data_IF_653902082014
#
_entry.id   IF_653902082014
#
_cell.length_a   1.000
_cell.length_b   1.000
_cell.length_c   1.000
_cell.angle_alpha   90.00
_cell.angle_beta   90.00
_cell.angle_gamma   90.00
#
_symmetry.space_group_name_H-M   'P 1'
#
loop_
_entity.id
_entity.type
_entity.pdbx_description
1 polymer ?
#
# COMPACT_ATOMS: atom_id res chain seq x y z
N UNK A 1 15.92 4.02 7.56
CA UNK A 1 14.02 3.40 7.28
C UNK A 1 14.12 2.26 6.35
N UNK A 2 13.07 0.90 7.14
CA UNK A 2 13.07 -0.10 6.75
C UNK A 2 12.67 0.25 4.77
N UNK A 3 12.20 -0.59 3.88
CA UNK A 3 11.73 -0.65 2.50
C UNK A 3 11.01 -2.15 2.64
N UNK A 4 10.04 -1.92 2.19
CA UNK A 4 8.83 -3.26 2.75
C UNK A 4 8.27 -3.02 1.04
N UNK A 5 8.57 -4.65 0.93
CA UNK A 5 7.73 -4.71 -0.86
C UNK A 5 7.09 -5.94 -0.42
N UNK A 6 5.47 -5.63 -1.49
CA UNK A 6 4.62 -6.57 -0.79
C UNK A 6 4.21 -7.19 -2.03
N UNK A 7 4.43 -8.52 -2.02
CA UNK A 7 4.00 -9.33 -3.17
C UNK A 7 3.50 -11.03 -3.19
N UNK A 8 2.27 -10.98 -4.18
CA UNK A 8 1.86 -12.13 -3.88
C UNK A 8 2.19 -12.94 -5.12
N UNK A 9 2.42 -14.47 -4.98
CA UNK A 9 3.06 -15.34 -6.39
C UNK A 9 4.31 -15.20 -6.33
N UNK A 10 4.54 -15.67 -7.52
CA UNK A 10 5.74 -16.18 -7.88
C UNK A 10 6.26 -15.07 -9.56
N UNK A 11 6.80 -14.08 -9.72
CA UNK A 11 7.54 -13.52 -10.46
C UNK A 11 9.23 -13.56 -10.67
N UNK A 12 9.27 -14.04 -11.83
CA UNK A 12 10.95 -13.87 -12.33
C UNK A 12 12.15 -12.64 -12.03
N UNK A 13 10.76 -11.13 -11.94
CA UNK A 13 11.48 -9.80 -12.01
C UNK A 13 12.08 -9.55 -10.56
N UNK A 14 11.21 -10.59 -9.24
CA UNK A 14 11.48 -10.24 -7.89
C UNK A 14 12.52 -9.84 -7.38
N UNK A 15 13.44 -10.88 -7.37
CA UNK A 15 15.26 -11.11 -7.53
C UNK A 15 15.89 -9.58 -7.89
N UNK A 16 15.76 -9.50 -8.87
CA UNK A 16 16.16 -8.24 -9.53
C UNK A 16 15.80 -7.00 -8.72
N UNK A 17 14.41 -6.42 -8.72
CA UNK A 17 14.03 -5.40 -7.86
C UNK A 17 14.79 -5.32 -6.95
N UNK A 18 14.55 -6.30 -5.75
CA UNK A 18 14.97 -6.13 -4.26
C UNK A 18 16.78 -6.44 -4.48
N UNK A 19 17.54 -7.00 -5.18
CA UNK A 19 18.61 -6.62 -5.45
C UNK A 19 19.20 -4.88 -5.47
N UNK A 20 18.30 -4.52 -6.48
CA UNK A 20 18.16 -3.26 -7.20
C UNK A 20 18.06 -2.27 -6.03
N UNK A 21 17.16 -2.25 -5.39
CA UNK A 21 16.54 -1.34 -4.01
C UNK A 21 18.09 -1.88 -2.81
N UNK A 22 18.49 -2.63 -2.61
CA UNK A 22 19.77 -2.94 -2.09
C UNK A 22 21.04 -2.36 -2.25
N UNK A 23 21.17 -2.64 -3.32
CA UNK A 23 22.38 -2.21 -3.95
C UNK A 23 22.16 -0.33 -4.10
N UNK A 24 21.20 0.23 -4.22
CA UNK A 24 21.19 2.04 -4.18
C UNK A 24 20.83 2.56 -2.74
N UNK A 25 21.03 1.23 -1.91
CA UNK A 25 20.48 1.52 -0.47
C UNK A 25 20.72 0.52 0.43
N UNK A 26 22.34 0.56 0.61
CA UNK A 26 22.61 -0.56 1.45
C UNK A 26 22.76 -0.59 2.96
N UNK A 27 22.42 0.15 3.48
CA UNK A 27 21.88 0.38 5.11
C UNK A 27 21.18 0.04 5.23
N UNK A 28 19.52 0.27 4.25
CA UNK A 28 18.39 0.23 4.42
C UNK A 28 18.01 -2.00 4.40
N UNK A 29 17.24 -2.01 5.70
CA UNK A 29 16.71 -3.15 5.62
C UNK A 29 15.54 -3.55 4.14
N UNK A 30 15.55 -4.51 3.80
CA UNK A 30 15.21 -5.13 2.09
C UNK A 30 14.29 -6.19 3.03
N UNK A 31 12.81 -6.04 2.73
CA UNK A 31 11.53 -6.78 3.63
C UNK A 31 10.54 -6.53 2.76
N UNK A 32 10.55 -8.45 2.12
CA UNK A 32 9.47 -8.75 1.03
C UNK A 32 8.53 -9.49 2.25
N UNK A 33 6.89 -8.96 2.37
CA UNK A 33 5.75 -9.77 2.67
C UNK A 33 5.30 -10.42 1.48
N UNK A 34 5.05 -11.64 1.32
CA UNK A 34 4.29 -12.77 0.38
C UNK A 34 4.46 -13.56 0.61
N UNK A 35 3.39 -14.32 -0.48
CA UNK A 35 3.00 -15.78 -0.05
C UNK A 35 4.16 -16.68 -0.84
N UNK A 36 5.54 -16.31 -1.11
CA UNK A 36 6.42 -16.57 -1.63
C UNK A 36 7.27 -17.40 -0.74
N UNK A 37 7.12 -18.63 0.12
CA UNK A 37 7.98 -19.33 0.77
C UNK A 37 9.30 -19.68 -0.17
N UNK A 38 9.61 -19.63 -1.38
CA UNK A 38 10.62 -19.82 -2.48
C UNK A 38 11.23 -18.64 -3.07
N UNK A 39 11.40 -17.53 -2.74
CA UNK A 39 11.96 -16.43 -3.35
C UNK A 39 14.22 -16.90 -2.90
N UNK A 40 14.53 -17.18 -3.73
CA UNK A 40 15.98 -17.13 -3.61
C UNK A 40 16.13 -15.85 -3.88
N UNK A 41 15.95 -14.84 -3.02
CA UNK A 41 15.85 -13.21 -2.97
C UNK A 41 17.66 -12.95 -2.46
N UNK A 42 18.24 -13.92 -2.37
CA UNK A 42 19.58 -13.34 -1.61
C UNK A 42 19.11 -12.98 -0.22
N UNK A 43 20.75 -13.12 0.75
CA UNK A 43 20.68 -13.25 2.32
C UNK A 43 20.48 -11.33 2.93
N UNK A 44 20.07 -10.89 1.90
CA UNK A 44 20.30 -9.63 2.32
C UNK A 44 18.46 -9.16 2.69
N UNK A 45 18.00 -9.88 2.35
CA UNK A 45 16.03 -9.69 2.07
C UNK A 45 15.45 -10.42 3.09
N UNK A 46 14.85 -10.16 4.11
CA UNK A 46 14.12 -10.45 5.28
C UNK A 46 12.88 -10.79 4.31
N UNK A 47 12.42 -11.70 4.29
CA UNK A 47 11.12 -12.66 3.75
C UNK A 47 10.26 -12.94 5.06
N UNK A 48 9.10 -12.62 4.55
CA UNK A 48 7.80 -13.22 5.98
C UNK A 48 6.80 -13.54 5.25
N UNK A 49 6.10 -14.66 5.46
CA UNK A 49 4.74 -14.50 4.99
C UNK A 49 3.77 -13.43 5.09
N UNK A 50 2.58 -13.50 4.18
CA UNK A 50 1.47 -12.55 4.42
C UNK A 50 0.72 -13.17 5.23
N UNK A 51 0.37 -14.49 5.28
CA UNK A 51 -0.72 -15.34 6.42
C UNK A 51 -0.29 -14.65 7.50
N UNK A 52 0.79 -14.68 7.95
CA UNK A 52 1.05 -14.03 9.47
C UNK A 52 0.52 -12.95 9.88
N UNK A 53 0.39 -11.72 9.09
CA UNK A 53 -0.42 -10.67 9.13
C UNK A 53 -1.27 -10.46 8.81
N UNK A 54 -2.00 -11.42 8.44
CA UNK A 54 -3.32 -11.09 7.39
C UNK A 54 -4.96 -11.11 7.68
N UNK A 55 -4.66 -11.02 9.22
CA UNK A 55 -5.91 -11.20 10.23
C UNK A 55 -7.13 -10.16 10.07
N UNK A 56 -6.62 -8.77 10.66
CA UNK A 56 -7.34 -7.74 10.54
C UNK A 56 -7.82 -7.83 8.56
N UNK A 57 -6.82 -7.63 7.43
CA UNK A 57 -6.66 -7.52 6.75
C UNK A 57 -8.04 -8.89 5.87
N UNK A 58 -8.41 -9.74 6.68
CA UNK A 58 -9.43 -10.56 6.14
C UNK A 58 -10.76 -10.18 6.77
N UNK A 59 -10.63 -9.60 8.01
CA UNK A 59 -11.75 -8.97 8.49
C UNK A 59 -12.84 -7.98 7.60
N UNK A 60 -11.45 -6.80 7.11
CA UNK A 60 -11.34 -6.07 6.43
C UNK A 60 -11.94 -5.90 4.61
N UNK A 61 -11.77 -7.45 3.73
CA UNK A 61 -11.67 -8.38 3.12
C UNK A 61 -13.57 -8.85 3.06
N UNK A 62 -13.53 -9.17 4.37
CA UNK A 62 -15.42 -10.00 4.53
C UNK A 62 -16.57 -8.50 4.23
N UNK A 63 -15.96 -7.42 5.07
CA UNK A 63 -17.07 -6.52 5.08
C UNK A 63 -17.04 -5.59 3.79
N UNK A 64 -15.56 -5.32 3.41
CA UNK A 64 -15.42 -4.90 1.43
C UNK A 64 -15.97 -5.68 0.58
N UNK A 65 -16.26 -7.24 0.68
CA UNK A 65 -16.63 -7.80 -0.46
C UNK A 65 -18.36 -7.59 -0.29
N UNK A 66 -18.79 -7.06 0.34
CA UNK A 66 -20.30 -7.14 0.93
C UNK A 66 -20.60 -5.47 0.34
N UNK A 67 -19.94 -4.62 0.48
CA UNK A 67 -19.76 -3.29 -0.02
C UNK A 67 -19.37 -2.80 -1.35
N UNK A 68 -18.11 -3.76 -1.71
CA UNK A 68 -17.79 -3.45 -2.88
C UNK A 68 -18.37 -2.83 -4.53
N UNK A 69 -18.14 -1.01 -4.50
CA UNK A 69 -18.87 -0.56 -5.60
C UNK A 69 -17.48 0.11 -6.18
N UNK A 70 -16.83 -0.72 -7.12
CA UNK A 70 -16.22 0.05 -8.14
C UNK A 70 -15.81 -0.71 -9.61
N UNK A 71 -15.21 -0.01 -10.54
CA UNK A 71 -15.28 -0.37 -11.95
C UNK A 71 -13.94 -1.22 -11.74
N UNK A 72 -13.21 -1.36 -11.25
CA UNK A 72 -12.41 -2.53 -10.84
C UNK A 72 -12.65 -3.85 -9.73
N UNK A 73 -11.96 -5.21 -10.74
CA UNK A 73 -12.09 -5.86 -9.99
C UNK A 73 -12.64 -6.56 -8.40
N UNK A 74 -12.96 -6.65 -7.94
CA UNK A 74 -13.03 -7.03 -6.06
C UNK A 74 -11.74 -7.38 -6.42
N UNK A 75 -11.96 -8.57 -6.66
CA UNK A 75 -9.82 -9.23 -6.00
C UNK A 75 -8.51 -8.05 -6.35
N UNK A 76 -8.57 -7.00 -7.19
CA UNK A 76 -7.31 -6.37 -7.58
C UNK A 76 -7.56 -5.15 -6.28
N UNK A 77 -8.34 -4.98 -5.91
CA UNK A 77 -8.67 -3.61 -5.16
C UNK A 77 -8.55 -4.18 -3.69
N UNK A 78 -9.47 -5.33 -3.35
CA UNK A 78 -9.41 -5.70 -2.27
C UNK A 78 -7.65 -6.32 -2.01
N UNK A 79 -6.79 -6.34 -2.77
CA UNK A 79 -5.46 -7.16 -2.99
C UNK A 79 -4.82 -5.43 -1.98
N UNK A 80 -4.95 -4.25 -2.99
CA UNK A 80 -4.50 -3.00 -2.82
C UNK A 80 -5.18 -2.42 -1.34
N UNK A 81 -6.36 -2.47 -0.83
CA UNK A 81 -6.36 -2.05 0.54
C UNK A 81 -5.82 -3.43 1.62
N UNK A 82 -5.89 -4.82 1.32
CA UNK A 82 -5.20 -5.69 2.25
C UNK A 82 -4.28 -5.28 2.12
N UNK A 83 -3.06 -4.92 1.67
CA UNK A 83 -1.68 -4.55 1.71
C UNK A 83 -1.11 -3.77 3.03
N UNK A 84 -2.38 -2.44 3.12
CA UNK A 84 -2.37 -1.53 4.13
C UNK A 84 -2.30 -1.83 5.58
N UNK A 85 -3.46 -3.07 5.63
CA UNK A 85 -3.56 -3.63 7.08
C UNK A 85 -2.42 -4.82 7.46
N UNK A 86 -2.07 -5.40 6.81
CA UNK A 86 -0.97 -6.00 6.45
C UNK A 86 0.61 -5.38 7.15
N UNK A 87 0.90 -4.27 6.36
CA UNK A 87 2.00 -3.67 6.91
C UNK A 87 1.83 -2.80 7.99
N UNK A 88 0.36 -2.51 8.37
CA UNK A 88 0.22 -2.16 10.00
C UNK A 88 0.70 -3.02 10.87
N UNK A 89 0.30 -4.50 10.61
CA UNK A 89 0.26 -5.03 11.17
C UNK A 89 1.42 -5.77 11.45
N UNK A 90 2.71 -6.01 10.57
CA UNK A 90 4.01 -6.01 10.47
C UNK A 90 4.89 -4.77 11.14
N UNK A 91 4.69 -3.89 10.80
CA UNK A 91 5.21 -3.05 11.31
C UNK A 91 4.69 -2.91 13.01
N UNK A 92 3.62 -2.77 13.70
CA UNK A 92 3.69 -3.28 15.11
C UNK A 92 4.39 -3.94 15.39
N UNK A 93 3.95 -5.62 15.10
CA UNK A 93 4.83 -6.42 15.32
C UNK A 93 6.01 -6.67 15.87
N UNK A 94 6.87 -5.71 14.52
CA UNK A 94 8.39 -5.39 14.53
C UNK A 94 8.72 -3.91 14.70
N UNK A 95 7.77 -3.22 15.50
CA UNK A 95 7.99 -1.88 16.34
C UNK A 95 9.10 -1.11 15.34
N UNK A 96 8.47 -1.03 14.22
CA UNK A 96 8.72 -0.22 13.05
C UNK A 96 7.86 1.09 12.95
N UNK A 97 8.14 2.34 13.01
CA UNK A 97 7.77 3.64 13.25
C UNK A 97 7.58 4.39 11.85
N UNK A 98 8.40 3.52 10.87
CA UNK A 98 8.15 4.68 9.76
C UNK A 98 8.86 3.49 8.62
N UNK A 99 8.17 3.41 7.58
CA UNK A 99 8.64 2.47 6.90
C UNK A 99 8.72 3.01 5.38
N UNK A 100 9.85 2.83 4.24
CA UNK A 100 9.00 3.20 3.10
C UNK A 100 8.42 1.73 2.59
N UNK A 101 7.33 2.43 1.70
CA UNK A 101 6.75 1.37 0.77
C UNK A 101 6.57 0.91 -0.63
N UNK A 102 6.93 -0.08 -1.52
CA UNK A 102 6.95 0.20 -2.67
C UNK A 102 6.49 -1.42 -3.57
N UNK A 103 5.63 -0.94 -4.43
CA UNK A 103 4.92 -2.20 -5.11
C UNK A 103 6.53 -3.19 -6.13
N UNK A 104 5.86 -3.94 -5.95
CA UNK A 104 6.96 -5.32 -6.21
C UNK A 104 7.53 -5.13 -7.65
N UNK A 105 7.01 -4.09 -8.61
CA UNK A 105 7.17 -3.86 -9.63
C UNK A 105 8.53 -2.81 -9.97
N UNK A 106 8.20 -1.97 -8.69
CA UNK A 106 9.08 -0.93 -8.83
C UNK A 106 10.87 -0.55 -8.70
N UNK A 107 11.93 0.07 -9.28
CA UNK A 107 12.83 -0.13 -9.55
C UNK A 107 13.65 1.15 -8.55
N UNK A 108 14.59 1.12 -7.51
CA UNK A 108 14.50 1.97 -7.15
C UNK A 108 16.41 2.51 -7.62
N UNK A 109 17.07 3.31 -8.26
CA UNK A 109 17.97 3.96 -8.18
C UNK A 109 18.64 4.74 -7.88
N UNK A 110 17.97 5.66 -7.19
CA UNK A 110 19.02 6.71 -5.79
C UNK A 110 18.80 5.70 -4.73
N UNK A 111 19.54 6.65 -3.60
CA UNK A 111 19.35 6.87 -2.05
C UNK A 111 18.29 7.44 -2.01
N UNK A 112 17.21 6.37 -0.68
CA UNK A 112 15.96 7.23 -0.29
C UNK A 112 16.62 8.33 0.70
N UNK A 113 17.81 7.83 1.62
CA UNK A 113 18.18 8.58 2.55
C UNK A 113 18.01 10.10 2.06
N UNK A 114 19.06 10.16 1.18
CA UNK A 114 19.22 12.05 0.16
C UNK A 114 17.86 12.90 -0.31
N UNK A 115 16.70 11.71 0.09
CA UNK A 115 15.69 12.67 -0.70
C UNK A 115 14.34 12.47 0.68
N UNK A 116 14.86 12.21 1.65
CA UNK A 116 14.15 12.49 2.95
C UNK A 116 13.31 13.37 3.11
N UNK A 117 12.40 14.62 3.59
CA UNK A 117 11.98 15.56 3.71
C UNK A 117 12.75 15.79 5.17
N UNK A 118 13.19 17.45 5.05
CA UNK A 118 13.61 17.80 6.29
C UNK A 118 12.83 17.82 7.23
N UNK A 119 11.27 17.98 6.87
CA UNK A 119 10.25 18.48 7.80
C UNK A 119 9.52 17.08 8.51
N UNK A 120 9.18 17.23 9.72
CA UNK A 120 8.08 16.32 10.26
C UNK A 120 6.76 15.85 8.97
N UNK A 121 6.91 14.48 9.14
CA UNK A 121 5.95 14.35 8.22
C UNK A 121 4.89 12.82 8.78
N UNK A 122 3.79 12.85 8.41
CA UNK A 122 3.37 11.34 8.43
C UNK A 122 2.82 10.52 7.45
N UNK A 123 2.74 11.46 6.02
CA UNK A 123 2.87 10.36 4.76
C UNK A 123 3.77 11.17 4.20
N UNK A 124 3.92 10.47 3.11
CA UNK A 124 5.18 11.34 1.98
C UNK A 124 4.45 9.95 0.83
N UNK A 125 4.53 10.52 -0.78
CA UNK A 125 4.49 9.81 -1.68
C UNK A 125 5.62 10.72 -2.84
N UNK A 126 5.67 9.84 -3.53
CA UNK A 126 6.88 10.48 -5.02
C UNK A 126 5.64 10.54 -5.72
N UNK A 127 5.51 12.03 -6.57
CA UNK A 127 4.98 12.35 -7.66
C UNK A 127 6.06 12.32 -9.00
N UNK A 128 5.28 12.44 -10.20
CA UNK A 128 6.15 12.35 -11.38
C UNK A 128 6.57 14.24 -11.35
N UNK A 129 7.56 14.31 -12.18
CA UNK A 129 8.13 15.43 -11.92
C UNK A 129 7.27 16.51 -12.81
N UNK A 130 6.71 15.83 -13.95
CA UNK A 130 5.50 16.46 -14.86
C UNK A 130 4.25 17.04 -14.51
N UNK A 131 3.84 16.42 -13.20
CA UNK A 131 2.45 17.03 -12.07
C UNK A 131 3.07 17.42 -11.50
N UNK A 132 2.17 18.52 -11.39
CA UNK A 132 1.82 19.34 -9.43
C UNK A 132 1.09 18.98 -8.47
N UNK A 133 1.03 18.93 -7.59
CA UNK A 133 0.35 18.40 -7.15
C UNK A 133 -1.05 18.91 -6.84
N UNK A 134 -1.58 20.45 -7.39
CA UNK A 134 -2.71 21.14 -7.65
C UNK A 134 -3.47 20.49 -8.72
N UNK A 135 -2.57 19.71 -9.75
CA UNK A 135 -3.36 19.16 -11.00
C UNK A 135 -3.57 17.34 -10.67
N UNK A 136 -2.57 16.99 -9.91
CA UNK A 136 -2.93 15.91 -9.53
C UNK A 136 -4.39 15.53 -8.77
N UNK A 137 -5.25 14.69 -9.54
CA UNK A 137 -6.44 14.30 -8.84
C UNK A 137 -6.79 12.78 -8.06
N UNK A 138 -5.63 12.18 -8.32
CA UNK A 138 -5.10 10.98 -7.86
C UNK A 138 -3.88 10.83 -7.36
N UNK A 139 -3.01 10.45 -6.29
CA UNK A 139 -1.98 10.10 -5.93
C UNK A 139 -1.70 8.26 -5.47
N UNK A 140 -1.25 7.67 -6.20
CA UNK A 140 -1.49 6.09 -6.22
C UNK A 140 -0.27 6.25 -5.04
N UNK A 141 -0.28 4.95 -3.67
CA UNK A 141 0.81 5.04 -2.84
C UNK A 141 1.53 3.51 -3.61
N UNK A 142 2.10 3.44 -4.63
CA UNK A 142 3.10 2.48 -4.98
C UNK A 142 4.39 2.88 -4.52
N UNK A 143 4.69 4.02 -4.55
CA UNK A 143 6.12 4.07 -3.72
C UNK A 143 5.61 5.24 -2.42
N UNK A 144 5.12 5.16 -1.28
CA UNK A 144 5.12 5.76 -0.46
C UNK A 144 5.95 5.56 0.84
N UNK A 145 6.21 6.78 1.34
CA UNK A 145 7.22 6.68 3.01
C UNK A 145 5.77 6.80 3.99
N UNK A 146 5.33 6.01 5.03
CA UNK A 146 4.32 6.10 6.13
C UNK A 146 4.92 5.75 7.48
N UNK A 147 4.78 6.72 8.56
CA UNK A 147 4.81 6.44 9.45
C UNK A 147 3.92 5.55 10.31
N UNK A 148 3.75 4.70 11.09
CA UNK A 148 2.73 3.96 11.53
C UNK A 148 1.38 4.56 11.93
N UNK A 149 1.83 5.49 12.47
CA UNK A 149 -0.02 6.33 12.85
C UNK A 149 -0.72 6.85 11.66
N UNK A 150 0.09 7.21 10.37
CA UNK A 150 -0.38 7.19 9.48
C UNK A 150 -1.54 6.46 9.00
N UNK A 151 -0.57 5.03 8.98
CA UNK A 151 -1.28 4.05 8.46
C UNK A 151 -1.85 3.34 9.18
N UNK A 152 -2.05 3.39 10.10
CA UNK A 152 -3.19 3.45 11.22
C UNK A 152 -4.56 4.13 11.32
N UNK A 153 -4.47 5.43 10.84
CA UNK A 153 -5.06 5.98 10.54
C UNK A 153 -6.37 6.20 9.13
N UNK A 154 -5.38 5.87 8.56
CA UNK A 154 -5.24 5.36 6.98
C UNK A 154 -6.58 4.20 6.89
N UNK A 155 -6.04 3.10 8.11
CA UNK A 155 -6.99 1.72 7.96
C UNK A 155 -8.24 1.90 8.09
N UNK A 156 -8.14 2.99 9.42
CA UNK A 156 -9.47 3.12 10.41
C UNK A 156 -10.53 3.98 9.19
N UNK A 157 -10.08 4.79 8.39
CA UNK A 157 -10.65 5.55 7.11
C UNK A 157 -11.52 4.65 6.10
N UNK A 158 -10.34 3.90 5.73
CA UNK A 158 -10.86 2.73 4.74
C UNK A 158 -11.93 2.26 5.52
N UNK A 159 -11.98 1.47 7.25
CA UNK A 159 -12.75 0.92 7.22
C UNK A 159 -14.22 1.71 7.81
N UNK A 160 -14.17 2.99 8.13
CA UNK A 160 -15.27 3.82 7.95
C UNK A 160 -15.75 4.55 6.69
N UNK A 161 -15.54 3.70 5.56
CA UNK A 161 -15.70 4.06 4.37
C UNK A 161 -16.73 2.94 3.86
N UNK A 162 -16.69 1.69 4.53
CA UNK A 162 -17.11 0.61 3.92
C UNK A 162 -18.26 -0.01 5.41
N UNK A 163 -18.08 0.90 6.72
CA UNK A 163 -18.69 0.06 7.36
C UNK A 163 -20.00 0.79 7.66
N UNK A 164 -21.75 0.40 7.46
CA UNK A 164 -22.34 0.75 7.78
C UNK A 164 -23.03 1.55 8.97
N UNK A 165 -23.31 2.76 9.21
CA UNK A 165 -23.71 3.72 10.19
C UNK A 165 -22.56 4.71 10.33
N UNK A 166 -21.27 4.52 9.56
CA UNK A 166 -20.35 5.65 9.71
C UNK A 166 -20.64 7.03 8.62
N UNK A 167 -20.50 7.80 9.14
CA UNK A 167 -20.29 9.37 8.49
C UNK A 167 -20.22 9.41 6.71
N UNK A 168 -18.50 8.62 6.89
CA UNK A 168 -18.57 8.19 5.59
C UNK A 168 -18.52 7.33 4.69
N UNK A 169 -19.50 6.09 5.40
CA UNK A 169 -19.72 5.40 4.71
C UNK A 169 -21.08 6.20 3.73
N UNK A 170 -21.70 6.91 4.38
CA UNK A 170 -22.80 7.82 3.95
C UNK A 170 -22.80 8.59 2.75
N UNK A 171 -21.50 9.67 3.21
CA UNK A 171 -21.66 9.98 2.00
C UNK A 171 -20.24 9.60 0.85
N UNK A 172 -19.95 8.18 0.64
CA UNK A 172 -19.76 7.61 -0.34
C UNK A 172 -20.69 6.85 -1.10
N UNK A 173 -21.63 6.60 -0.26
CA UNK A 173 -22.86 6.07 -1.05
C UNK A 173 -23.71 7.34 -2.00
N UNK A 174 -23.77 8.58 -1.34
CA UNK A 174 -24.65 9.39 -1.62
C UNK A 174 -23.43 9.87 -3.59
N UNK A 175 -22.35 9.73 -3.10
CA UNK A 175 -21.42 10.28 -3.95
C UNK A 175 -21.75 9.16 -5.36
N UNK A 176 -21.49 7.78 -4.99
CA UNK A 176 -21.93 6.98 -5.88
C UNK A 176 -22.75 6.84 -6.92
N UNK A 177 -24.00 7.37 -5.94
CA UNK A 177 -25.21 7.19 -6.69
C UNK A 177 -25.51 8.05 -7.51
N UNK A 178 -25.01 9.31 -7.33
CA UNK A 178 -24.78 10.68 -8.30
C UNK A 178 -24.37 10.01 -9.61
N UNK A 179 -22.71 9.60 -8.87
CA UNK A 179 -21.87 8.90 -10.21
C UNK A 179 -22.57 8.28 -11.12
N UNK A 180 -23.59 7.13 -10.68
CA UNK A 180 -24.17 6.60 -11.66
C UNK A 180 -24.85 7.19 -12.34
N UNK A 181 -25.80 8.40 -11.79
CA UNK A 181 -26.37 9.26 -12.60
C UNK A 181 -26.35 9.77 -13.48
N UNK A 182 -24.95 10.08 -13.41
CA UNK A 182 -24.66 10.88 -15.08
C UNK A 182 -23.65 10.11 -15.96
N UNK A 183 -23.62 8.96 -15.51
CA UNK A 183 -22.50 8.30 -16.21
C UNK A 183 -23.87 7.45 -17.36
N UNK A 184 -24.85 6.74 -16.47
CA UNK A 184 -26.08 5.86 -17.31
C UNK A 184 -26.61 6.78 -17.98
N UNK A 185 -26.87 8.07 -17.96
CA UNK A 185 -27.67 8.90 -19.04
C UNK A 185 -27.02 9.81 -20.12
N UNK A 186 -25.60 9.51 -20.37
CA UNK A 186 -24.34 9.53 -21.55
C UNK A 186 -24.34 8.19 -22.43
N UNK A 187 -25.40 7.47 -22.58
CA UNK A 187 -25.17 5.84 -23.21
C UNK A 187 -25.98 5.83 -24.31
#
# INVERSE_FOLDING_TARGET
>A
IPFLFFHRGSAPYLPYILHQAHESNPYSRIILIGDCAACSCGSFVETYDIEDYSEKAKLFSDLYRRNHRSFNSFFFENACFQRTYIMENFCRRHKLEIIWHFDSDVLIFSSLYDIMPEQAFQYAVLLPETVSFSESRSVSPHTACWTLEALTRYNEFLYDCISPGSKFYHELQLFWEKYKQVHSNGG
#
